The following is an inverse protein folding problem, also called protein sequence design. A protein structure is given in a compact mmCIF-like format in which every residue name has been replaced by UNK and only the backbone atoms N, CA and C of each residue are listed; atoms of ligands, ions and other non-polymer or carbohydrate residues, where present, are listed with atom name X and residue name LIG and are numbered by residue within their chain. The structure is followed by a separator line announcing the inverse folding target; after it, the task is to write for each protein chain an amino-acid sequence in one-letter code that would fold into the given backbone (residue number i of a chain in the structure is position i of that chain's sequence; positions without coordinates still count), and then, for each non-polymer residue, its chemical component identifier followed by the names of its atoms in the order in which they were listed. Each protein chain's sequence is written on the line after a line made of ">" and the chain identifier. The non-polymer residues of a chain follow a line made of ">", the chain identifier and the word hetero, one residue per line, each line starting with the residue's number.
data_IF_306195186061
#
_entry.id   IF_306195186061
#
_cell.length_a   1.000
_cell.length_b   1.000
_cell.length_c   1.000
_cell.angle_alpha   90.00
_cell.angle_beta   90.00
_cell.angle_gamma   90.00
#
_symmetry.space_group_name_H-M   'P 1'
#
loop_
_entity.id
_entity.type
_entity.pdbx_description
1 polymer ?
#
# COMPACT_ATOMS: atom_id res chain seq x y z
N UNK A 1 -7.73 19.43 10.19
CA UNK A 1 -7.58 18.48 9.65
C UNK A 1 -6.74 17.34 10.37
N UNK A 2 -7.37 16.05 10.51
CA UNK A 2 -6.78 14.77 10.85
C UNK A 2 -6.28 13.61 9.90
N UNK A 3 -4.97 13.25 10.59
CA UNK A 3 -4.27 12.29 9.87
C UNK A 3 -4.78 11.68 8.37
N UNK A 4 -6.17 10.91 8.44
CA UNK A 4 -7.22 10.18 8.02
C UNK A 4 -7.55 10.85 6.61
N UNK A 5 -8.10 12.58 7.34
CA UNK A 5 -7.95 13.36 6.62
C UNK A 5 -7.26 13.61 4.80
N UNK A 6 -6.15 13.37 5.69
CA UNK A 6 -5.13 13.64 4.52
C UNK A 6 -4.70 12.59 3.48
N UNK A 7 -4.60 11.08 4.32
CA UNK A 7 -5.00 10.14 3.36
C UNK A 7 -5.45 9.67 2.55
N UNK A 8 -7.31 10.67 2.78
CA UNK A 8 -8.25 10.65 1.81
C UNK A 8 -7.92 11.39 0.44
N UNK A 9 -7.21 12.40 0.87
CA UNK A 9 -7.43 13.80 0.09
C UNK A 9 -5.99 13.17 -0.86
N UNK A 10 -5.14 12.50 -0.44
CA UNK A 10 -3.77 11.64 -1.13
C UNK A 10 -4.64 10.76 -2.01
N UNK A 11 -5.47 9.63 -1.55
CA UNK A 11 -5.58 8.73 -2.53
C UNK A 11 -7.06 9.36 -3.23
N UNK A 12 -7.43 10.40 -3.13
CA UNK A 12 -8.37 11.22 -4.30
C UNK A 12 -7.59 11.88 -5.19
N UNK A 13 -6.64 12.39 -4.76
CA UNK A 13 -5.37 12.83 -6.17
C UNK A 13 -4.90 11.56 -7.04
N UNK A 14 -4.83 11.01 -6.81
CA UNK A 14 -4.03 9.40 -6.80
C UNK A 14 -5.13 9.04 -8.07
N UNK A 15 -6.11 8.31 -7.72
CA UNK A 15 -7.25 8.13 -8.46
C UNK A 15 -8.48 8.93 -9.63
N UNK A 16 -7.54 10.30 -9.29
CA UNK A 16 -8.11 11.36 -9.98
C UNK A 16 -8.36 10.89 -11.62
N UNK A 17 -9.36 10.93 -12.12
CA UNK A 17 -9.99 10.93 -13.47
C UNK A 17 -9.10 10.73 -14.78
N UNK A 18 -8.24 12.27 -14.47
CA UNK A 18 -7.87 12.90 -15.55
C UNK A 18 -6.32 13.25 -15.23
N UNK A 19 -6.05 13.50 -14.27
CA UNK A 19 -4.40 13.76 -13.54
C UNK A 19 -4.04 12.71 -12.25
N UNK A 20 -4.63 11.82 -11.90
CA UNK A 20 -4.39 10.52 -11.05
C UNK A 20 -3.50 9.72 -11.79
N UNK A 21 -2.58 8.72 -11.12
CA UNK A 21 -1.93 7.88 -11.21
C UNK A 21 -2.23 6.97 -12.60
N UNK A 22 -2.15 6.74 -13.81
CA UNK A 22 -2.94 5.21 -14.45
C UNK A 22 -2.33 4.09 -13.51
N UNK A 23 -1.61 3.68 -12.78
CA UNK A 23 -1.87 2.70 -12.57
C UNK A 23 -3.25 2.64 -10.88
N UNK A 24 -3.07 3.50 -10.18
CA UNK A 24 -3.89 3.34 -9.39
C UNK A 24 -5.70 3.67 -9.74
N UNK A 25 -5.93 4.19 -10.99
CA UNK A 25 -6.76 4.42 -11.66
C UNK A 25 -7.36 3.01 -12.23
N UNK A 26 -6.23 1.77 -12.50
CA UNK A 26 -6.95 0.91 -13.15
C UNK A 26 -7.31 -0.70 -11.79
N UNK A 27 -6.59 0.43 -11.03
CA UNK A 27 -7.17 -0.93 -9.63
C UNK A 27 -8.39 -1.32 -9.79
N UNK A 28 -9.16 -2.30 -9.34
CA UNK A 28 -10.15 -2.39 -8.49
C UNK A 28 -9.96 -3.31 -7.55
N UNK A 29 -11.22 -3.82 -6.92
CA UNK A 29 -11.05 -4.88 -5.75
C UNK A 29 -10.80 -5.94 -6.00
N UNK A 30 -11.05 -6.60 -7.00
CA UNK A 30 -10.35 -7.67 -7.58
C UNK A 30 -8.37 -7.94 -7.60
N UNK A 31 -7.94 -6.91 -8.35
CA UNK A 31 -6.45 -6.68 -8.25
C UNK A 31 -6.01 -6.39 -6.99
N UNK A 32 -6.54 -5.41 -6.01
CA UNK A 32 -6.19 -5.22 -5.03
C UNK A 32 -6.11 -6.28 -3.60
N UNK A 33 -6.96 -6.99 -3.79
CA UNK A 33 -7.35 -8.43 -2.71
C UNK A 33 -6.29 -9.52 -2.39
N UNK A 34 -5.35 -9.52 -3.44
CA UNK A 34 -4.04 -10.34 -3.22
C UNK A 34 -3.29 -9.56 -2.35
N UNK A 35 -2.76 -8.25 -2.28
CA UNK A 35 -2.15 -7.23 -1.70
C UNK A 35 -2.67 -7.15 -0.23
N UNK A 36 -3.88 -7.20 0.00
CA UNK A 36 -4.99 -6.68 1.33
C UNK A 36 -4.23 -8.22 2.13
N UNK A 37 -4.16 -9.45 1.34
CA UNK A 37 -3.73 -10.27 2.05
C UNK A 37 -2.40 -10.69 2.69
N UNK A 38 -1.51 -10.10 1.48
CA UNK A 38 0.09 -9.94 2.09
C UNK A 38 0.26 -9.16 3.57
N UNK A 39 0.12 -8.10 2.92
CA UNK A 39 -0.06 -7.20 4.26
C UNK A 39 -0.54 -7.58 5.32
N UNK A 40 -1.85 -8.36 5.76
CA UNK A 40 -2.26 -9.01 6.62
C UNK A 40 -1.01 -10.17 7.03
N UNK A 41 -0.52 -10.60 6.25
CA UNK A 41 0.51 -11.67 6.83
C UNK A 41 1.64 -10.94 7.22
N UNK A 42 2.11 -9.62 6.76
CA UNK A 42 3.72 -9.23 7.42
C UNK A 42 3.02 -8.20 8.70
N UNK A 43 1.82 -8.14 9.15
CA UNK A 43 0.80 -7.45 10.57
C UNK A 43 1.26 -9.05 11.62
N UNK A 44 0.63 -9.91 10.70
CA UNK A 44 0.22 -11.15 11.92
C UNK A 44 2.14 -11.59 11.72
N UNK A 45 3.09 -11.39 11.30
CA UNK A 45 4.66 -11.65 11.41
C UNK A 45 4.83 -11.13 12.02
N UNK A 46 4.44 -9.08 12.31
CA UNK A 46 5.39 -8.36 13.39
C UNK A 46 4.70 -8.76 14.56
N UNK A 47 3.71 -9.30 14.51
CA UNK A 47 2.66 -9.49 16.03
C UNK A 47 3.56 -10.76 16.26
N UNK A 48 4.23 -11.88 15.66
CA UNK A 48 4.80 -12.96 16.26
C UNK A 48 6.28 -12.71 16.52
N UNK A 49 6.72 -11.74 15.92
CA UNK A 49 8.16 -11.37 16.59
C UNK A 49 7.95 -10.55 17.65
N UNK A 50 6.89 -9.92 17.75
CA UNK A 50 7.09 -9.27 19.14
C UNK A 50 7.38 -7.75 18.79
N UNK A 51 7.70 -7.36 17.15
CA UNK A 51 8.37 -6.35 16.93
C UNK A 51 6.90 -5.24 16.68
N UNK A 52 6.97 -4.42 17.67
CA UNK A 52 5.99 -3.31 17.74
C UNK A 52 6.56 -2.09 17.19
N UNK A 53 7.54 -2.26 16.42
CA UNK A 53 8.63 -0.59 15.12
C UNK A 53 7.82 -0.82 14.06
N UNK A 54 7.95 -2.55 13.81
CA UNK A 54 7.82 -2.89 12.23
C UNK A 54 5.90 -2.99 12.64
N UNK A 55 5.53 -3.47 13.80
CA UNK A 55 3.60 -3.63 13.12
C UNK A 55 3.18 -2.17 13.14
N UNK A 56 4.11 -0.92 13.48
CA UNK A 56 3.59 0.33 13.34
C UNK A 56 3.71 0.42 11.91
N UNK A 57 5.01 -0.11 11.02
CA UNK A 57 4.50 0.14 10.19
C UNK A 57 3.51 -0.03 9.43
N UNK A 58 3.83 -1.08 9.17
CA UNK A 58 2.32 -2.43 8.72
C UNK A 58 1.00 -2.07 9.26
N UNK A 59 0.53 -1.26 10.48
CA UNK A 59 -0.76 -0.90 10.54
C UNK A 59 -0.97 0.64 10.16
N UNK A 60 0.06 1.35 9.29
CA UNK A 60 -0.86 2.41 9.16
C UNK A 60 0.56 3.61 8.77
N UNK A 61 1.76 3.89 9.26
CA UNK A 61 2.14 4.91 8.58
C UNK A 61 2.91 4.20 7.63
N UNK A 62 3.53 3.12 7.24
CA UNK A 62 3.54 3.17 5.82
C UNK A 62 3.33 1.74 5.31
N UNK A 63 1.84 1.31 5.53
CA UNK A 63 1.41 0.44 4.59
C UNK A 63 0.85 1.47 3.14
N UNK A 64 2.09 1.42 2.53
CA UNK A 64 2.57 1.41 1.28
C UNK A 64 3.62 0.80 0.75
N UNK A 65 3.48 -0.18 -0.12
CA UNK A 65 4.12 -1.80 -0.23
C UNK A 65 5.70 -1.89 0.11
N UNK A 66 5.77 -2.52 1.46
CA UNK A 66 6.95 -1.81 2.23
C UNK A 66 8.19 -3.26 1.99
N UNK A 67 7.92 -4.21 0.91
CA UNK A 67 8.67 -5.26 1.34
C UNK A 67 8.42 -6.53 0.21
N UNK A 68 8.91 -5.80 -1.22
CA UNK A 68 9.63 -6.64 -2.26
C UNK A 68 9.80 -5.58 -3.67
N UNK A 69 10.93 -4.91 -3.66
CA UNK A 69 11.58 -4.36 -4.98
C UNK A 69 11.75 -5.82 -5.57
N UNK A 70 11.42 -6.58 -6.06
CA UNK A 70 11.56 -7.07 -7.44
C UNK A 70 10.85 -6.51 -8.87
N UNK A 71 11.77 -5.59 -9.94
CA UNK A 71 12.03 -5.30 -10.35
C UNK A 71 11.56 -6.37 -11.50
N UNK A 72 10.37 -6.48 -12.25
CA UNK A 72 10.36 -7.33 -13.13
C UNK A 72 11.43 -6.54 -14.88
N UNK A 73 12.52 -6.80 -15.43
CA UNK A 73 13.20 -6.61 -16.46
C UNK A 73 13.01 -5.48 -16.95
N UNK A 74 11.99 -5.18 -16.96
CA UNK A 74 11.59 -4.33 -17.98
C UNK A 74 11.41 -2.91 -17.05
N UNK A 75 11.98 -2.63 -16.21
CA UNK A 75 12.13 -1.21 -15.13
C UNK A 75 10.75 -0.55 -15.29
N UNK A 76 9.43 -1.03 -15.36
CA UNK A 76 7.88 -0.71 -14.91
C UNK A 76 7.83 -0.99 -13.40
N UNK A 77 7.47 0.04 -12.92
CA UNK A 77 7.25 0.30 -10.97
C UNK A 77 5.77 -0.54 -11.48
N UNK A 78 5.30 -1.71 -11.19
CA UNK A 78 4.43 -2.67 -10.01
C UNK A 78 5.18 -1.75 -9.26
N UNK A 79 4.30 -1.14 -7.95
CA UNK A 79 5.14 -1.09 -6.76
C UNK A 79 5.37 -2.19 -6.16
#
# INVERSE_FOLDING_TARGET
>A
MNQIDRLLTIMQRLRDPENGCPWDKEQTFATIAPYTLEETYEVLDAIAREDFDDLRGETGRSAVPGGVLRTNGSGRRAL
#
